data_IF_191918835040
#
_entry.id   IF_191918835040
#
_cell.length_a   1.000
_cell.length_b   1.000
_cell.length_c   1.000
_cell.angle_alpha   90.00
_cell.angle_beta   90.00
_cell.angle_gamma   90.00
#
_symmetry.space_group_name_H-M   'P 1'
#
loop_
_entity.id
_entity.type
_entity.pdbx_description
1 polymer ?
#
# COMPACT_ATOMS: atom_id res chain seq x y z
N UNK A 1 -37.84 31.08 -28.17
CA UNK A 1 -36.52 30.95 -28.42
C UNK A 1 -35.55 30.61 -27.24
N UNK A 2 -35.25 29.35 -27.09
CA UNK A 2 -34.77 28.47 -25.84
C UNK A 2 -33.18 29.43 -25.41
N UNK A 3 -33.21 29.35 -24.11
CA UNK A 3 -32.10 30.36 -23.60
C UNK A 3 -31.00 29.15 -23.72
N UNK A 4 -30.21 29.61 -24.37
CA UNK A 4 -28.72 29.21 -25.11
C UNK A 4 -27.42 29.13 -24.37
N UNK A 5 -28.09 29.97 -23.14
CA UNK A 5 -26.89 30.31 -21.99
C UNK A 5 -26.64 28.98 -21.05
N UNK A 6 -27.64 28.29 -20.56
CA UNK A 6 -27.87 27.50 -19.87
C UNK A 6 -26.97 26.08 -20.46
N UNK A 7 -27.28 25.88 -21.47
CA UNK A 7 -26.73 24.84 -22.86
C UNK A 7 -25.48 24.80 -22.48
N UNK A 8 -24.63 26.55 -22.49
CA UNK A 8 -22.98 26.53 -22.93
C UNK A 8 -22.63 26.51 -21.30
N UNK A 9 -22.83 26.79 -20.52
CA UNK A 9 -22.41 26.37 -18.93
C UNK A 9 -22.06 25.04 -18.65
N UNK A 10 -23.78 24.40 -19.09
CA UNK A 10 -23.36 23.37 -18.96
C UNK A 10 -22.34 22.24 -20.08
N UNK A 11 -22.30 22.78 -21.33
CA UNK A 11 -21.33 22.03 -22.06
C UNK A 11 -19.48 22.57 -21.71
N UNK A 12 -19.27 23.58 -20.70
CA UNK A 12 -18.04 24.36 -20.87
C UNK A 12 -17.90 23.70 -19.35
N UNK A 13 -18.77 23.48 -18.27
CA UNK A 13 -18.30 22.35 -16.94
C UNK A 13 -17.84 21.45 -17.95
N UNK A 14 -18.55 20.52 -19.06
CA UNK A 14 -18.33 19.03 -19.02
C UNK A 14 -17.27 19.11 -19.78
N UNK A 15 -16.21 20.07 -21.14
CA UNK A 15 -15.82 20.54 -21.01
C UNK A 15 -14.02 20.61 -20.21
N UNK A 16 -14.65 21.23 -19.17
CA UNK A 16 -13.61 21.28 -18.05
C UNK A 16 -13.06 20.12 -17.20
N UNK A 17 -14.31 18.79 -17.53
CA UNK A 17 -13.96 17.67 -16.32
C UNK A 17 -13.39 16.55 -17.46
N UNK A 18 -13.82 16.39 -18.41
CA UNK A 18 -13.17 16.12 -19.54
C UNK A 18 -11.37 16.60 -19.70
N UNK A 19 -10.93 18.00 -19.45
CA UNK A 19 -9.82 18.15 -19.89
C UNK A 19 -8.86 18.18 -18.80
N UNK A 20 -9.58 17.95 -17.36
CA UNK A 20 -9.03 17.96 -15.83
C UNK A 20 -8.84 16.44 -15.84
N UNK A 21 -10.28 15.42 -16.45
CA UNK A 21 -9.62 13.88 -16.62
C UNK A 21 -8.39 13.30 -17.35
N UNK A 22 -7.80 14.35 -18.63
CA UNK A 22 -7.10 14.10 -19.48
C UNK A 22 -5.59 14.46 -18.83
N UNK A 23 -6.14 15.45 -18.72
CA UNK A 23 -4.63 16.18 -17.65
C UNK A 23 -3.76 15.04 -16.37
N UNK A 24 -5.26 14.29 -15.84
CA UNK A 24 -4.75 13.02 -15.10
C UNK A 24 -4.60 11.93 -15.15
N UNK A 25 -4.37 11.96 -16.59
CA UNK A 25 -3.75 11.22 -17.53
C UNK A 25 -4.89 10.10 -18.74
N UNK A 26 -5.97 10.53 -18.46
CA UNK A 26 -7.34 9.90 -18.97
C UNK A 26 -7.59 8.57 -18.51
N UNK A 27 -9.46 8.21 -18.72
CA UNK A 27 -9.56 7.00 -17.74
C UNK A 27 -9.15 5.49 -18.33
N UNK A 28 -8.59 5.61 -19.59
CA UNK A 28 -7.70 4.22 -20.08
C UNK A 28 -6.24 3.92 -19.21
N UNK A 29 -5.55 5.24 -18.73
CA UNK A 29 -4.49 5.12 -18.46
C UNK A 29 -4.49 4.36 -16.85
N UNK A 30 -5.38 5.33 -16.48
CA UNK A 30 -5.89 4.51 -14.78
C UNK A 30 -6.43 3.16 -14.41
N UNK A 31 -6.81 2.76 -15.85
CA UNK A 31 -7.08 1.44 -15.98
C UNK A 31 -6.03 0.62 -16.38
N UNK A 32 -5.24 0.92 -16.99
CA UNK A 32 -4.28 0.10 -17.35
C UNK A 32 -2.46 -0.05 -16.93
N UNK A 33 -2.63 0.97 -16.75
CA UNK A 33 -1.09 1.57 -16.14
C UNK A 33 -0.44 1.97 -15.21
N UNK A 34 -1.31 2.47 -14.32
CA UNK A 34 -0.56 2.58 -12.93
C UNK A 34 -0.52 2.35 -12.04
N UNK A 35 0.81 1.78 -11.38
CA UNK A 35 0.74 0.95 -10.49
C UNK A 35 -0.16 1.81 -9.19
N UNK A 36 -0.67 0.76 -8.72
CA UNK A 36 -1.71 1.13 -7.18
C UNK A 36 -1.47 1.89 -5.81
N UNK A 37 0.16 1.32 -6.21
CA UNK A 37 0.79 1.60 -4.45
C UNK A 37 2.40 1.93 -4.64
N UNK A 38 3.37 2.40 -4.02
CA UNK A 38 4.64 2.05 -3.87
C UNK A 38 5.04 0.78 -3.85
N UNK A 39 4.28 -0.70 -3.10
CA UNK A 39 4.84 -1.60 -3.37
C UNK A 39 4.70 -2.35 -4.63
N UNK A 40 3.61 -2.25 -5.58
CA UNK A 40 3.53 -2.91 -6.63
C UNK A 40 4.56 -2.38 -7.57
N UNK A 41 4.73 -1.16 -7.94
CA UNK A 41 5.58 -0.53 -8.25
C UNK A 41 7.58 -1.05 -8.01
N UNK A 42 7.52 -1.27 -6.70
CA UNK A 42 8.84 -1.46 -5.75
C UNK A 42 8.89 -3.23 -6.70
N UNK A 43 8.04 -4.19 -6.82
CA UNK A 43 7.83 -5.50 -7.15
C UNK A 43 8.09 -5.41 -8.50
N UNK A 44 7.60 -4.42 -9.54
CA UNK A 44 7.80 -4.24 -10.80
C UNK A 44 9.08 -3.91 -10.91
N UNK A 45 9.49 -3.01 -9.95
CA UNK A 45 11.29 -2.83 -10.35
C UNK A 45 11.86 -3.66 -9.87
N UNK A 46 11.54 -4.42 -8.73
CA UNK A 46 12.67 -5.73 -8.27
C UNK A 46 12.68 -6.33 -9.56
N UNK A 47 11.63 -7.04 -10.36
CA UNK A 47 11.38 -8.14 -10.81
C UNK A 47 12.24 -7.42 -12.57
N UNK A 48 11.93 -6.18 -12.79
CA UNK A 48 12.69 -5.20 -13.88
C UNK A 48 14.07 -5.37 -13.32
N UNK A 49 14.65 -4.98 -12.30
CA UNK A 49 16.00 -4.66 -11.62
C UNK A 49 16.76 -6.10 -11.84
N UNK A 50 15.70 -7.22 -11.62
CA UNK A 50 16.18 -8.71 -12.04
C UNK A 50 16.31 -8.63 -13.44
N UNK A 51 15.60 -8.25 -14.39
CA UNK A 51 15.98 -8.46 -15.70
C UNK A 51 16.88 -8.00 -15.94
N UNK A 52 17.43 -6.38 -15.69
CA UNK A 52 18.19 -6.01 -16.06
C UNK A 52 19.43 -6.28 -15.67
N UNK A 53 20.04 -7.18 -14.01
CA UNK A 53 21.19 -7.98 -13.94
C UNK A 53 21.43 -9.09 -14.49
N UNK A 54 20.29 -10.10 -14.87
CA UNK A 54 20.32 -10.89 -15.73
C UNK A 54 21.23 -10.91 -17.12
N UNK A 55 20.13 -9.71 -18.25
CA UNK A 55 20.41 -9.17 -19.33
C UNK A 55 22.27 -8.67 -19.03
N UNK A 56 22.59 -7.50 -17.81
CA UNK A 56 23.68 -7.55 -17.54
C UNK A 56 24.64 -8.77 -17.63
N UNK A 57 24.56 -9.65 -17.31
CA UNK A 57 25.83 -11.05 -16.84
C UNK A 57 25.77 -11.93 -18.16
N UNK A 58 24.32 -12.19 -18.94
CA UNK A 58 24.22 -12.48 -20.13
C UNK A 58 25.03 -11.88 -20.75
N UNK A 59 25.19 -10.42 -21.35
CA UNK A 59 25.88 -9.51 -22.07
C UNK A 59 26.82 -9.65 -22.02
N UNK A 60 27.22 -10.15 -20.42
CA UNK A 60 29.24 -10.04 -20.51
C UNK A 60 29.51 -11.45 -20.75
N UNK A 61 28.73 -12.54 -20.85
CA UNK A 61 29.68 -13.21 -20.74
C UNK A 61 29.63 -13.71 -22.70
N UNK A 62 28.40 -13.02 -23.24
CA UNK A 62 28.54 -13.54 -24.45
C UNK A 62 29.88 -12.68 -25.24
N UNK A 63 29.61 -11.14 -24.47
CA UNK A 63 31.34 -10.42 -25.09
C UNK A 63 32.21 -11.23 -24.49
N UNK A 64 32.78 -12.08 -23.08
CA UNK A 64 33.78 -12.55 -22.82
C UNK A 64 34.02 -13.43 -23.68
N UNK A 65 32.94 -14.38 -23.80
CA UNK A 65 32.82 -15.64 -24.97
C UNK A 65 33.75 -15.01 -26.59
N UNK A 66 33.04 -14.34 -26.73
CA UNK A 66 33.69 -13.27 -28.39
C UNK A 66 34.98 -13.16 -28.41
N UNK A 67 35.72 -12.56 -27.35
CA UNK A 67 36.75 -11.89 -27.27
C UNK A 67 37.91 -13.32 -27.22
N UNK A 68 37.62 -14.20 -26.19
CA UNK A 68 38.05 -15.50 -26.59
C UNK A 68 37.91 -16.42 -27.52
N UNK A 69 37.04 -16.23 -28.57
CA UNK A 69 37.49 -16.53 -29.74
C UNK A 69 37.49 -16.15 -30.41
N UNK A 70 37.87 -14.41 -30.57
CA UNK A 70 38.38 -13.40 -31.32
C UNK A 70 39.90 -14.06 -31.14
N UNK A 71 40.55 -13.93 -29.65
CA UNK A 71 42.03 -14.16 -29.72
C UNK A 71 42.34 -16.07 -30.34
N UNK A 72 41.14 -16.83 -30.67
CA UNK A 72 41.57 -18.24 -31.14
C UNK A 72 42.16 -18.19 -32.71
N UNK A 73 40.73 -17.19 -33.04
CA UNK A 73 41.11 -16.92 -34.39
C UNK A 73 41.52 -15.95 -34.99
N UNK A 74 42.65 -15.40 -34.61
CA UNK A 74 43.26 -13.61 -34.95
C UNK A 74 42.61 -12.72 -35.42
N UNK A 75 41.20 -13.13 -34.95
CA UNK A 75 40.15 -11.50 -35.30
C UNK A 75 39.06 -11.83 -34.98
N UNK A 76 37.92 -11.40 -34.77
CA UNK A 76 36.73 -11.59 -35.36
C UNK A 76 36.40 -10.50 -36.48
N UNK A 77 36.29 -11.14 -37.90
CA UNK A 77 36.23 -10.70 -39.00
C UNK A 77 34.44 -10.16 -38.58
N UNK A 78 34.03 -9.50 -40.08
CA UNK A 78 33.30 -9.08 -39.76
C UNK A 78 31.80 -10.01 -39.59
N UNK A 79 32.17 -11.38 -40.10
CA UNK A 79 30.96 -12.36 -39.50
C UNK A 79 31.06 -13.26 -38.35
N UNK A 80 32.07 -12.80 -37.47
CA UNK A 80 32.43 -12.41 -36.26
C UNK A 80 31.41 -11.86 -35.44
N UNK A 81 31.57 -11.05 -35.38
CA UNK A 81 30.73 -9.21 -35.21
C UNK A 81 28.97 -9.63 -35.57
N UNK A 82 29.20 -10.21 -36.46
CA UNK A 82 27.55 -10.58 -36.91
C UNK A 82 26.61 -11.32 -36.22
N UNK A 83 27.67 -12.42 -35.96
CA UNK A 83 27.27 -13.64 -35.20
C UNK A 83 27.39 -13.33 -33.80
N UNK A 84 27.88 -12.64 -33.06
CA UNK A 84 28.07 -12.07 -31.88
C UNK A 84 26.83 -11.11 -31.46
N UNK A 85 26.63 -10.48 -32.47
CA UNK A 85 25.34 -9.61 -32.18
C UNK A 85 23.93 -10.17 -32.43
N UNK A 86 23.92 -11.08 -33.12
CA UNK A 86 22.62 -12.18 -33.17
C UNK A 86 22.26 -13.20 -31.78
N UNK A 87 23.70 -14.01 -31.39
CA UNK A 87 23.62 -14.20 -30.05
C UNK A 87 23.37 -13.34 -29.25
N UNK A 88 23.42 -12.09 -29.00
CA UNK A 88 22.97 -11.11 -28.18
C UNK A 88 21.52 -10.72 -28.55
N UNK A 89 21.27 -10.56 -29.65
CA UNK A 89 19.80 -10.17 -29.87
C UNK A 89 19.04 -11.23 -29.73
N UNK A 90 19.33 -12.95 -29.82
CA UNK A 90 18.85 -13.86 -29.33
C UNK A 90 18.70 -14.55 -27.70
N UNK A 91 20.10 -13.97 -27.16
CA UNK A 91 19.53 -13.59 -25.51
C UNK A 91 19.07 -13.37 -24.97
N UNK A 92 18.65 -11.95 -25.13
CA UNK A 92 17.64 -11.04 -25.04
C UNK A 92 16.19 -11.19 -25.36
N UNK A 93 16.05 -11.51 -26.43
CA UNK A 93 14.76 -12.49 -26.81
C UNK A 93 14.67 -13.29 -25.80
N UNK A 94 15.52 -14.56 -25.37
CA UNK A 94 15.09 -14.80 -24.50
C UNK A 94 15.41 -15.10 -22.88
N UNK A 95 15.93 -14.00 -22.63
CA UNK A 95 15.41 -13.48 -21.50
C UNK A 95 14.22 -12.46 -21.66
N UNK A 96 13.89 -11.71 -22.46
CA UNK A 96 12.51 -11.10 -22.65
C UNK A 96 11.24 -12.41 -22.34
N UNK A 97 11.33 -13.26 -22.97
CA UNK A 97 9.90 -14.35 -23.42
C UNK A 97 10.10 -14.60 -21.70
N UNK A 98 11.13 -15.18 -21.01
CA UNK A 98 11.27 -15.91 -19.54
C UNK A 98 10.82 -14.73 -18.71
N UNK A 99 10.65 -13.46 -19.20
CA UNK A 99 10.56 -12.21 -17.93
C UNK A 99 9.37 -12.59 -17.59
N UNK A 100 8.14 -13.34 -17.73
CA UNK A 100 7.03 -13.10 -17.34
C UNK A 100 6.84 -12.90 -15.68
N UNK A 101 6.58 -11.98 -15.20
CA UNK A 101 6.33 -11.60 -13.80
C UNK A 101 4.96 -12.58 -13.35
N UNK A 102 6.14 -13.43 -12.68
CA UNK A 102 5.22 -14.78 -12.20
C UNK A 102 4.19 -14.13 -10.69
N UNK A 103 3.08 -13.83 -11.47
CA UNK A 103 2.32 -13.64 -10.42
C UNK A 103 1.89 -14.63 -9.53
N UNK A 104 1.96 -13.63 -7.74
CA UNK A 104 2.18 -14.57 -6.80
C UNK A 104 0.76 -15.35 -7.07
N UNK A 105 0.72 -16.91 -6.48
CA UNK A 105 -0.04 -17.61 -6.64
C UNK A 105 -0.87 -17.73 -4.97
N UNK A 106 -2.06 -17.93 -4.54
CA UNK A 106 -2.80 -17.90 -3.36
C UNK A 106 -1.75 -18.03 -2.40
N UNK A 107 -1.00 -19.33 -2.34
CA UNK A 107 -0.04 -20.35 -1.58
C UNK A 107 1.40 -19.72 -1.38
N UNK A 108 1.68 -18.20 -2.27
CA UNK A 108 2.78 -17.51 -1.83
C UNK A 108 2.09 -15.99 -1.35
N UNK A 109 0.83 -16.10 -1.17
CA UNK A 109 0.54 -14.75 -0.19
C UNK A 109 1.19 -14.02 0.89
N UNK A 110 0.89 -15.51 1.35
CA UNK A 110 0.36 -15.66 3.17
C UNK A 110 2.18 -15.68 3.42
N UNK A 111 3.07 -16.09 2.88
CA UNK A 111 5.06 -16.44 3.39
C UNK A 111 5.59 -15.07 3.67
N UNK A 112 6.17 -15.52 4.76
CA UNK A 112 7.46 -14.20 4.80
C UNK A 112 6.20 -12.93 6.13
N UNK A 113 7.32 -12.26 6.15
CA UNK A 113 6.75 -10.75 6.87
C UNK A 113 5.74 -10.14 6.64
N UNK A 114 4.41 -9.69 7.37
CA UNK A 114 2.72 -9.22 6.95
C UNK A 114 3.29 -8.03 6.25
N UNK A 115 4.65 -7.29 6.15
CA UNK A 115 4.71 -6.11 5.25
C UNK A 115 5.04 -6.76 3.82
N UNK A 116 5.46 -7.83 3.48
CA UNK A 116 5.70 -8.30 2.25
C UNK A 116 4.72 -9.04 1.34
N UNK A 117 3.67 -9.53 2.43
CA UNK A 117 2.32 -10.15 2.11
C UNK A 117 1.49 -8.82 1.72
N UNK A 118 1.38 -7.78 2.21
CA UNK A 118 0.43 -6.83 2.16
C UNK A 118 0.97 -6.23 0.32
N UNK A 119 2.08 -5.94 0.26
CA UNK A 119 2.66 -6.00 -1.11
C UNK A 119 2.42 -6.96 -1.82
N UNK A 120 2.45 -8.18 -1.94
CA UNK A 120 2.19 -9.08 -2.97
C UNK A 120 0.43 -9.47 -2.77
N UNK A 121 0.01 -8.92 -2.33
CA UNK A 121 -1.18 -9.08 -2.40
C UNK A 121 -2.06 -8.00 -3.04
N UNK A 122 -1.71 -6.73 -3.19
CA UNK A 122 -1.51 -5.65 -4.11
C UNK A 122 -1.10 -5.84 -5.42
N UNK A 123 0.12 -6.63 -5.51
CA UNK A 123 0.18 -7.10 -6.98
C UNK A 123 -0.80 -8.06 -7.41
N UNK A 124 -1.17 -8.85 -6.49
CA UNK A 124 -2.72 -9.92 -6.82
C UNK A 124 -3.22 -9.01 -7.21
N UNK A 125 -3.97 -7.87 -5.81
CA UNK A 125 -5.06 -7.36 -6.25
C UNK A 125 -5.73 -6.58 -7.85
N UNK A 126 -4.31 -6.32 -8.26
CA UNK A 126 -3.81 -4.98 -9.71
C UNK A 126 -4.56 -6.20 -10.90
N UNK A 127 -3.95 -7.97 -10.63
CA UNK A 127 -4.16 -8.75 -11.97
C UNK A 127 -5.55 -8.99 -11.72
N UNK A 128 -6.41 -9.09 -10.90
CA UNK A 128 -7.60 -9.67 -10.18
C UNK A 128 -8.63 -8.18 -10.82
N UNK A 129 -7.95 -7.19 -10.69
CA UNK A 129 -8.85 -6.06 -10.93
C UNK A 129 -9.99 -6.32 -12.47
N UNK A 130 -9.51 -6.49 -13.68
CA UNK A 130 -10.10 -7.07 -15.14
C UNK A 130 -11.31 -7.94 -14.96
N UNK A 131 -11.48 -8.84 -14.21
CA UNK A 131 -12.64 -9.64 -13.83
C UNK A 131 -13.59 -9.38 -12.91
N UNK A 132 -13.39 -8.01 -12.05
CA UNK A 132 -14.27 -7.94 -11.28
C UNK A 132 -15.11 -6.37 -12.02
N UNK A 133 -16.50 -6.52 -10.92
CA UNK A 133 -17.53 -5.53 -11.73
C UNK A 133 -17.15 -4.10 -11.36
N UNK A 134 -17.50 -3.19 -12.06
CA UNK A 134 -17.05 -2.21 -11.51
C UNK A 134 -16.76 -1.48 -10.18
N UNK A 135 -17.93 -1.14 -9.54
CA UNK A 135 -17.99 -1.15 -8.26
C UNK A 135 -17.03 -2.34 -7.09
N UNK A 136 -16.63 -3.00 -7.36
CA UNK A 136 -16.02 -3.58 -6.68
C UNK A 136 -13.99 -3.65 -7.19
N UNK A 137 -14.22 -3.19 -8.10
CA UNK A 137 -12.73 -2.66 -9.05
C UNK A 137 -12.13 -1.48 -8.21
N UNK A 138 -13.58 -0.38 -8.63
CA UNK A 138 -13.33 0.49 -7.39
C UNK A 138 -12.55 0.49 -5.93
N UNK A 139 -13.34 -0.46 -5.35
CA UNK A 139 -13.10 -1.04 -3.81
C UNK A 139 -11.47 -1.26 -3.77
N UNK A 140 -10.85 -2.70 -4.64
CA UNK A 140 -9.76 -2.77 -4.67
C UNK A 140 -8.92 -1.78 -4.92
N UNK A 141 -8.90 -0.99 -5.54
CA UNK A 141 -8.40 0.37 -6.19
C UNK A 141 -8.18 0.97 -5.10
N UNK A 142 -8.90 1.14 -3.99
CA UNK A 142 -8.83 2.16 -2.75
C UNK A 142 -8.16 1.64 -1.28
N UNK A 143 -8.69 0.08 -1.46
CA UNK A 143 -7.86 -0.73 -0.72
C UNK A 143 -6.67 -1.31 -0.85
N UNK A 144 -6.25 -1.09 -2.65
CA UNK A 144 -4.45 -1.01 -2.48
C UNK A 144 -3.78 0.56 -2.00
N UNK A 145 -4.54 1.47 -1.85
CA UNK A 145 -4.20 2.83 -1.47
C UNK A 145 -3.35 2.37 0.30
N UNK A 146 -4.64 1.90 0.53
CA UNK A 146 -5.06 2.16 2.50
C UNK A 146 -3.59 0.97 2.66
N UNK A 147 -3.84 -0.43 1.70
CA UNK A 147 -2.60 -1.33 1.99
C UNK A 147 -1.26 -0.68 2.01
N UNK A 148 -0.94 -0.33 1.07
CA UNK A 148 0.60 0.47 1.23
C UNK A 148 0.37 1.24 2.55
N UNK A 149 -0.25 2.08 3.20
CA UNK A 149 -0.26 2.95 4.18
C UNK A 149 0.08 1.98 5.27
N UNK A 150 -0.64 1.04 5.46
CA UNK A 150 -0.61 -0.09 6.85
C UNK A 150 0.68 -0.80 6.13
N UNK A 151 1.09 -1.47 5.21
CA UNK A 151 2.19 -1.65 4.86
C UNK A 151 3.53 -1.21 5.54
N UNK A 152 4.09 0.13 5.92
CA UNK A 152 4.68 1.00 6.10
C UNK A 152 4.85 1.18 7.89
N UNK A 153 3.29 1.16 8.74
CA UNK A 153 3.24 0.98 9.96
C UNK A 153 3.55 -0.63 10.32
N UNK A 154 3.17 -1.60 9.49
CA UNK A 154 3.85 -2.82 9.96
C UNK A 154 4.93 -3.00 9.76
N UNK A 155 5.78 -2.43 9.28
CA UNK A 155 7.69 -2.40 9.16
C UNK A 155 7.97 -2.17 10.93
N UNK A 156 7.06 -1.38 11.40
CA UNK A 156 8.01 -1.34 12.88
C UNK A 156 7.15 -2.57 13.89
N UNK A 157 5.98 -2.84 13.24
CA UNK A 157 5.15 -3.85 14.61
C UNK A 157 6.01 -5.30 14.67
N UNK A 158 5.56 -5.68 15.84
CA UNK A 158 6.28 -6.95 15.98
C UNK A 158 5.47 -7.74 14.68
N UNK A 159 5.52 -9.22 14.58
CA UNK A 159 4.85 -10.07 13.30
C UNK A 159 4.13 -10.97 14.50
N UNK A 160 4.54 -11.05 15.65
CA UNK A 160 3.34 -11.97 16.56
C UNK A 160 2.19 -10.99 17.21
N UNK A 161 2.12 -9.36 17.03
CA UNK A 161 1.44 -8.36 17.40
C UNK A 161 -0.08 -8.92 16.95
N UNK A 162 -1.40 -9.04 17.60
CA UNK A 162 -2.34 -9.49 17.23
C UNK A 162 -3.25 -8.40 15.94
N UNK A 163 -3.11 -7.59 16.07
CA UNK A 163 -3.17 -6.48 14.66
C UNK A 163 -2.36 -7.11 13.59
N UNK A 164 -1.33 -7.49 13.21
CA UNK A 164 -0.63 -8.11 11.98
C UNK A 164 -1.34 -9.45 11.80
N UNK A 165 -1.19 -10.30 12.94
CA UNK A 165 -2.23 -11.65 13.01
C UNK A 165 -3.48 -10.94 12.23
N UNK A 166 -4.08 -10.07 12.43
CA UNK A 166 -5.55 -9.75 11.90
C UNK A 166 -5.31 -9.37 10.39
N UNK A 167 -4.71 -8.47 10.35
CA UNK A 167 -3.88 -8.06 8.72
C UNK A 167 -4.01 -9.39 7.56
N UNK A 168 -3.06 -10.28 8.32
CA UNK A 168 -2.64 -11.27 7.79
C UNK A 168 -4.11 -12.50 7.06
N UNK A 169 -4.87 -12.56 8.27
CA UNK A 169 -6.10 -13.22 8.13
C UNK A 169 -7.22 -12.27 6.81
N UNK A 170 -7.16 -11.50 7.24
CA UNK A 170 -8.52 -10.45 6.03
C UNK A 170 -7.51 -9.97 4.57
N UNK A 171 -5.95 -10.16 4.62
CA UNK A 171 -5.28 -9.48 3.29
C UNK A 171 -5.04 -10.77 2.40
N UNK A 172 -4.52 -11.78 3.42
CA UNK A 172 -4.22 -13.17 2.81
C UNK A 172 -4.61 -14.22 2.67
N UNK A 173 -5.98 -13.83 3.10
CA UNK A 173 -6.98 -15.46 3.30
C UNK A 173 -8.24 -14.86 2.82
N UNK A 174 -9.24 -13.92 4.10
CA UNK A 174 -10.52 -13.71 3.42
C UNK A 174 -10.76 -12.83 2.12
N UNK A 175 -9.81 -11.84 1.86
CA UNK A 175 -9.96 -11.05 1.02
C UNK A 175 -9.68 -11.49 -0.65
N UNK A 176 -8.61 -12.50 -0.83
CA UNK A 176 -8.67 -13.16 -1.78
C UNK A 176 -9.79 -14.24 -1.77
N UNK A 177 -9.81 -15.09 -0.97
CA UNK A 177 -10.80 -15.99 -0.86
C UNK A 177 -12.37 -15.83 -1.72
N UNK A 178 -12.62 -14.75 -1.05
CA UNK A 178 -13.84 -14.16 -1.62
C UNK A 178 -14.38 -13.42 -2.92
N UNK A 179 -13.22 -12.96 -3.05
CA UNK A 179 -12.92 -12.53 -4.79
C UNK A 179 -13.00 -13.41 -5.51
N UNK A 180 -12.21 -15.01 -5.02
CA UNK A 180 -12.39 -16.28 -5.84
C UNK A 180 -13.55 -16.87 -6.01
N UNK A 181 -14.25 -17.20 -4.53
CA UNK A 181 -15.71 -17.28 -4.88
C UNK A 181 -16.71 -16.42 -5.83
N UNK A 182 -16.85 -15.31 -5.74
CA UNK A 182 -17.06 -14.60 -6.80
C UNK A 182 -16.57 -15.46 -8.19
N UNK A 183 -15.43 -15.40 -8.63
CA UNK A 183 -15.36 -16.13 -9.67
C UNK A 183 -15.52 -17.40 -9.75
N UNK A 184 -15.40 -18.31 -9.41
CA UNK A 184 -16.30 -19.20 -9.32
C UNK A 184 -17.72 -19.77 -10.16
N UNK A 185 -18.04 -18.36 -9.58
CA UNK A 185 -19.70 -18.21 -10.29
C UNK A 185 -19.94 -18.05 -11.85
N UNK A 186 -20.71 -18.88 -12.87
CA UNK A 186 -20.86 -18.27 -14.20
C UNK A 186 -21.17 -17.20 -14.78
N UNK A 187 -20.64 -16.31 -15.06
CA UNK A 187 -20.69 -14.48 -15.52
C UNK A 187 -22.60 -14.32 -15.74
N UNK A 188 -23.38 -15.37 -15.97
CA UNK A 188 -24.37 -15.13 -16.46
C UNK A 188 -25.29 -14.88 -15.26
N UNK A 189 -25.09 -15.60 -14.78
CA UNK A 189 -25.88 -15.89 -12.86
C UNK A 189 -25.06 -14.36 -11.58
N UNK A 190 -24.25 -14.05 -12.07
CA UNK A 190 -23.64 -13.28 -10.94
C UNK A 190 -24.15 -11.71 -10.99
N UNK A 191 -25.58 -11.70 -12.06
CA UNK A 191 -26.17 -9.92 -12.34
C UNK A 191 -27.85 -10.54 -11.14
N UNK A 192 -27.88 -12.10 -11.56
CA UNK A 192 -29.32 -12.38 -11.15
C UNK A 192 -29.61 -12.25 -9.36
N UNK A 193 -30.75 -11.99 -9.47
CA UNK A 193 -30.81 -12.13 -7.56
C UNK A 193 -31.43 -13.25 -7.67
N UNK A 194 -30.87 -14.63 -6.65
CA UNK A 194 -31.43 -15.86 -6.60
C UNK A 194 -32.73 -16.14 -5.74
N UNK A 195 -33.66 -16.06 -5.99
CA UNK A 195 -34.98 -16.11 -4.81
C UNK A 195 -35.95 -15.35 -4.99
N UNK A 196 -37.51 -15.89 -5.12
CA UNK A 196 -38.28 -14.49 -4.85
C UNK A 196 -38.42 -13.22 -3.41
N UNK A 197 -37.63 -13.50 -2.46
CA UNK A 197 -37.50 -12.80 -1.48
C UNK A 197 -36.47 -12.05 -0.86
N UNK A 198 -37.24 -10.35 -0.86
CA UNK A 198 -36.31 -9.22 -0.62
C UNK A 198 -34.96 -9.44 -0.06
N UNK A 199 -34.60 -10.49 0.65
CA UNK A 199 -33.63 -10.38 1.51
C UNK A 199 -32.35 -11.41 0.46
N UNK A 200 -32.46 -11.37 -0.49
CA UNK A 200 -31.41 -12.18 -1.57
C UNK A 200 -30.50 -10.78 -2.30
N UNK A 201 -29.71 -10.30 -2.34
CA UNK A 201 -28.99 -9.70 -2.88
C UNK A 201 -28.13 -10.86 -3.81
N UNK A 202 -27.62 -10.48 -4.94
CA UNK A 202 -27.35 -11.02 -6.27
C UNK A 202 -25.71 -10.81 -5.60
N UNK A 203 -25.05 -12.56 -6.10
CA UNK A 203 -23.71 -12.63 -6.00
C UNK A 203 -22.63 -11.32 -5.94
N UNK A 204 -23.19 -10.51 -7.12
CA UNK A 204 -22.23 -9.06 -7.76
C UNK A 204 -22.66 -7.78 -5.89
N UNK A 205 -23.41 -8.29 -5.64
CA UNK A 205 -23.86 -7.13 -4.12
C UNK A 205 -23.19 -7.96 -3.73
N UNK A 206 -23.56 -9.10 -3.31
CA UNK A 206 -22.36 -10.12 -2.08
C UNK A 206 -21.50 -9.67 -1.56
N UNK A 207 -20.61 -9.85 -2.99
CA UNK A 207 -19.29 -9.51 -2.94
C UNK A 207 -18.92 -8.22 -2.52
N UNK A 208 -19.47 -6.83 -2.87
CA UNK A 208 -19.05 -5.51 -2.86
C UNK A 208 -19.53 -5.23 -1.45
N UNK A 209 -20.65 -6.01 -0.84
CA UNK A 209 -20.52 -5.65 0.33
C UNK A 209 -19.61 -6.21 1.67
N UNK A 210 -19.36 -7.89 1.46
CA UNK A 210 -18.29 -8.14 1.57
C UNK A 210 -16.97 -7.62 1.48
N UNK A 211 -16.65 -7.08 0.63
CA UNK A 211 -15.48 -5.92 0.60
C UNK A 211 -15.36 -4.73 1.10
N UNK A 212 -16.57 -3.91 1.26
CA UNK A 212 -16.51 -2.89 2.68
C UNK A 212 -16.81 -3.36 4.06
N UNK A 213 -16.97 -4.44 4.41
CA UNK A 213 -16.71 -5.00 5.67
C UNK A 213 -15.58 -5.21 5.96
N UNK A 214 -14.54 -6.25 5.09
CA UNK A 214 -13.16 -5.87 5.41
C UNK A 214 -12.22 -4.71 5.01
N UNK A 215 -12.82 -4.20 4.50
CA UNK A 215 -12.40 -2.88 4.28
C UNK A 215 -12.06 -1.82 5.87
N UNK A 216 -13.57 -1.90 6.64
CA UNK A 216 -14.18 -1.14 7.12
C UNK A 216 -13.02 -1.82 8.52
N UNK A 217 -12.60 -3.32 8.28
CA UNK A 217 -11.92 -3.81 9.64
C UNK A 217 -10.55 -3.61 9.02
N UNK A 218 -10.01 -3.25 8.36
CA UNK A 218 -8.50 -3.15 7.65
C UNK A 218 -8.64 -1.40 8.22
N UNK A 219 -9.40 -0.45 8.17
CA UNK A 219 -9.79 0.88 8.74
C UNK A 219 -9.57 0.53 10.24
N UNK A 220 -10.58 -0.12 11.00
CA UNK A 220 -10.58 -0.45 12.43
C UNK A 220 -9.40 -1.30 13.03
N UNK A 221 -8.76 -1.72 12.34
CA UNK A 221 -7.14 -2.15 12.54
C UNK A 221 -6.09 -1.23 12.13
N UNK A 222 -5.70 -0.39 11.54
CA UNK A 222 -4.95 0.40 11.07
C UNK A 222 -4.98 1.93 12.57
N UNK A 223 -6.45 1.93 12.65
CA UNK A 223 -6.69 3.01 13.75
C UNK A 223 -6.36 2.70 15.25
N UNK A 224 -5.88 0.58 15.38
CA UNK A 224 -5.57 0.90 16.52
C UNK A 224 -4.23 0.33 16.53
N UNK A 225 -3.40 0.45 15.25
CA UNK A 225 -1.92 0.35 15.04
C UNK A 225 -1.08 1.29 15.19
N UNK A 226 -2.34 2.49 14.88
CA UNK A 226 -2.06 3.72 15.22
C UNK A 226 -2.02 4.84 16.91
N UNK A 227 -3.07 3.84 17.44
CA UNK A 227 -3.45 4.32 18.86
C UNK A 227 -1.94 3.29 19.95
N UNK A 228 -1.59 2.32 19.45
CA UNK A 228 -0.72 1.66 19.85
C UNK A 228 0.56 2.37 20.00
N UNK A 229 0.96 2.92 19.02
CA UNK A 229 2.07 3.89 19.28
C UNK A 229 2.22 4.97 19.75
N UNK A 230 0.94 5.81 19.63
CA UNK A 230 0.82 6.92 20.62
C UNK A 230 1.20 6.22 21.82
N UNK A 231 0.67 5.44 22.58
CA UNK A 231 0.45 4.95 23.88
C UNK A 231 1.95 4.54 24.18
N UNK A 232 2.84 4.05 23.55
CA UNK A 232 4.21 3.49 23.74
C UNK A 232 5.09 4.68 23.43
N UNK A 233 4.74 5.49 22.55
CA UNK A 233 5.57 7.20 22.49
C UNK A 233 5.25 7.31 24.03
N UNK A 234 4.18 7.47 24.79
CA UNK A 234 3.40 7.98 26.01
C UNK A 234 4.54 7.50 27.12
N UNK A 235 4.46 6.23 27.41
CA UNK A 235 5.83 5.33 27.96
C UNK A 235 6.79 5.48 28.01
N UNK A 236 7.32 5.65 26.93
CA UNK A 236 8.94 6.08 27.20
C UNK A 236 9.07 7.36 27.24
N UNK A 237 8.05 8.33 26.65
CA UNK A 237 8.26 9.70 27.66
C UNK A 237 7.84 9.69 29.42
N UNK A 238 6.99 9.05 29.82
CA UNK A 238 7.20 8.89 30.94
C UNK A 238 8.38 8.54 31.91
N UNK A 239 8.89 7.30 31.34
CA UNK A 239 9.91 6.60 31.72
C UNK A 239 10.85 7.81 31.91
N UNK A 240 11.11 8.29 30.71
CA UNK A 240 12.32 9.33 30.81
C UNK A 240 12.54 10.29 31.27
N UNK A 241 11.01 10.70 31.67
CA UNK A 241 10.69 12.12 32.68
C UNK A 241 11.16 10.87 34.74
N UNK A 242 10.57 9.64 34.78
CA UNK A 242 11.20 9.22 35.80
C UNK A 242 12.78 9.44 36.32
N UNK A 243 13.38 8.36 34.90
CA UNK A 243 14.83 8.52 35.15
C UNK A 243 15.67 9.55 34.90
N UNK A 244 15.47 10.90 34.15
CA UNK A 244 15.95 11.85 33.95
C UNK A 244 15.60 13.05 34.09
N UNK A 245 14.49 13.04 34.98
CA UNK A 245 13.60 14.25 35.07
C UNK A 245 13.42 14.52 37.10
N UNK A 246 13.89 13.65 37.92
CA UNK A 246 14.09 13.60 38.93
C UNK A 246 15.67 14.11 39.42
N UNK A 247 16.35 15.78 38.98
CA UNK A 247 16.73 16.17 39.49
C UNK A 247 17.00 16.61 40.76
N UNK A 248 17.66 16.14 41.70
CA UNK A 248 17.50 16.77 43.17
C UNK A 248 17.81 18.19 42.78
N UNK A 249 16.85 19.22 43.07
CA UNK A 249 17.30 20.45 43.07
C UNK A 249 17.10 20.83 44.41
N UNK A 250 18.28 20.31 45.46
CA UNK A 250 18.50 20.36 46.75
C UNK A 250 17.30 21.45 47.56
N UNK A 251 17.24 20.97 48.55
CA UNK A 251 16.33 21.69 49.30
C UNK A 251 17.23 21.76 50.25
N UNK A 252 18.13 22.85 50.63
CA UNK A 252 18.95 22.55 51.76
C UNK A 252 19.38 23.89 51.55
N UNK A 253 18.96 25.47 52.31
CA UNK A 253 18.85 26.05 53.29
C UNK A 253 17.90 26.48 54.23
N UNK A 254 17.54 25.96 55.80
CA UNK A 254 17.97 26.54 56.95
C UNK A 254 16.76 27.23 57.76
N UNK A 255 16.37 26.41 58.31
CA UNK A 255 15.52 26.87 58.97
C UNK A 255 16.39 27.90 60.56
N UNK A 256 15.69 28.72 61.14
CA UNK A 256 15.41 29.38 62.82
C UNK A 256 14.99 30.06 63.18
N UNK A 257 13.37 30.15 63.85
CA UNK A 257 12.81 30.25 65.24
C UNK A 257 11.75 31.55 65.14
N UNK A 258 10.56 31.82 65.22
CA UNK A 258 10.26 32.55 66.38
C UNK A 258 10.52 34.08 66.60
N UNK A 259 9.49 34.78 66.41
CA UNK A 259 9.17 36.31 67.33
C UNK A 259 8.17 37.04 67.13
N UNK A 260 7.12 37.03 68.05
CA UNK A 260 6.04 37.77 67.97
C UNK A 260 6.14 39.35 67.70
N UNK A 261 5.01 39.93 66.98
CA UNK A 261 4.45 40.87 67.91
C UNK A 261 3.01 41.10 67.12
N UNK A 262 2.26 40.91 67.88
CA UNK A 262 1.05 41.56 67.74
C UNK A 262 0.73 43.49 67.04
N UNK A 263 0.41 43.85 65.87
CA UNK A 263 0.21 45.10 65.56
C UNK A 263 -1.21 45.13 64.52
N UNK A 264 -2.23 44.80 64.89
CA UNK A 264 -3.86 45.41 64.46
C UNK A 264 -3.67 47.06 65.26
N UNK A 265 -3.92 47.50 64.26
CA UNK A 265 -4.85 48.78 64.66
C UNK A 265 -6.54 49.08 64.29
N UNK A 266 -7.00 49.45 65.54
CA UNK A 266 -8.20 49.88 65.64
C UNK A 266 -8.61 51.15 64.32
N UNK A 267 -9.64 51.43 64.46
CA UNK A 267 -10.72 51.55 65.24
C UNK A 267 -12.26 51.87 64.57
N UNK A 268 -13.12 51.41 66.10
CA UNK A 268 -14.54 52.27 66.07
C UNK A 268 -16.02 51.91 65.23
N UNK A 269 -16.50 51.95 66.21
CA UNK A 269 -18.23 52.32 66.66
C UNK A 269 -18.87 51.70 67.28
N UNK A 270 -19.74 52.10 68.42
CA UNK A 270 -20.17 52.36 68.50
C UNK A 270 -21.71 51.39 68.78
N UNK A 271 -22.73 51.21 69.69
CA UNK A 271 -23.07 52.28 70.89
C UNK A 271 -23.95 51.57 71.51
N UNK A 272 -24.39 52.26 72.64
CA UNK A 272 -25.64 52.31 74.23
C UNK A 272 -25.30 50.94 75.38
#
# INVERSE_FOLDING_TARGET
MGDLTSNSDRLIQEARIVRDDNRAGGRHRRNIGASIGAGSAALKRKAFLKTIRNLSIVTLMVLVGAIVVGMVINGLGFGGIVTTALVLLAAWLAVGMLGKVKIPKRAELNKGNVQQMVGRTELWLEAQRPALPAPAADLVTDMGVQLDTLGLQLEKVDQNHPAAHKVRKLVGEDLPEMIDGYRSIPETMRYEQQGGSSDTLSPTHKLVKGMELIRDEINSVNRQLAQGSIDDLSIRTRYLDYKYGATPVDDHVGGHSNGDTTSLSSPAKGTS
#
